data_IF_178107064684
#
_entry.id   IF_178107064684
#
_cell.length_a   1.000
_cell.length_b   1.000
_cell.length_c   1.000
_cell.angle_alpha   90.00
_cell.angle_beta   90.00
_cell.angle_gamma   90.00
#
_symmetry.space_group_name_H-M   'P 1'
#
loop_
_entity.id
_entity.type
_entity.pdbx_description
1 polymer ?
#
# COMPACT_ATOMS: atom_id res chain seq x y z
N UNK A 1 -47.04 2.25 17.61
CA UNK A 1 -45.78 2.46 17.48
C UNK A 1 -44.38 1.74 17.43
N UNK A 2 -44.54 0.24 17.92
CA UNK A 2 -43.29 -0.96 17.71
C UNK A 2 -43.37 -1.56 16.22
N UNK A 3 -44.56 -1.90 15.44
CA UNK A 3 -44.79 -2.15 13.66
C UNK A 3 -43.58 -1.43 12.96
N UNK A 4 -43.70 -0.29 12.70
CA UNK A 4 -42.73 0.14 11.85
C UNK A 4 -40.69 -0.01 12.27
N UNK A 5 -40.74 -0.42 13.73
CA UNK A 5 -39.31 -0.65 14.35
C UNK A 5 -38.92 -1.95 13.56
N UNK A 6 -40.05 -3.11 13.67
CA UNK A 6 -39.90 -4.30 13.41
C UNK A 6 -39.40 -4.22 11.84
N UNK A 7 -40.13 -3.51 10.78
CA UNK A 7 -40.15 -3.35 9.75
C UNK A 7 -38.65 -2.78 9.04
N UNK A 8 -38.87 -1.67 9.40
CA UNK A 8 -37.11 -1.23 9.46
C UNK A 8 -35.98 -1.98 9.99
N UNK A 9 -36.18 -3.08 10.74
CA UNK A 9 -35.11 -4.22 11.28
C UNK A 9 -35.01 -5.07 9.98
N UNK A 10 -36.32 -5.46 9.90
CA UNK A 10 -36.39 -6.42 8.42
C UNK A 10 -35.69 -5.87 6.85
N UNK A 11 -35.86 -4.76 6.93
CA UNK A 11 -35.00 -4.14 5.47
C UNK A 11 -33.61 -4.14 5.69
N UNK A 12 -33.36 -3.68 7.08
CA UNK A 12 -31.27 -3.84 7.27
C UNK A 12 -30.95 -5.10 7.70
N UNK A 13 -31.89 -6.35 8.16
CA UNK A 13 -31.44 -7.63 7.88
C UNK A 13 -30.51 -7.96 7.38
N UNK A 14 -30.69 -8.39 5.95
CA UNK A 14 -29.76 -8.38 5.06
C UNK A 14 -28.34 -7.95 5.01
N UNK A 15 -28.19 -6.61 5.20
CA UNK A 15 -26.68 -5.85 5.22
C UNK A 15 -26.53 -5.90 7.07
N UNK A 16 -27.08 -6.26 7.73
CA UNK A 16 -26.22 -6.83 9.49
C UNK A 16 -25.82 -8.33 9.18
N UNK A 17 -26.67 -9.39 8.66
CA UNK A 17 -26.28 -10.59 8.11
C UNK A 17 -25.49 -10.62 7.03
N UNK A 18 -24.72 -9.80 6.26
CA UNK A 18 -23.63 -9.81 5.71
C UNK A 18 -22.42 -8.86 6.17
N UNK A 19 -22.78 -8.08 6.93
CA UNK A 19 -21.57 -7.87 7.72
C UNK A 19 -21.37 -8.72 8.74
N UNK A 20 -22.11 -9.16 9.56
CA UNK A 20 -21.86 -10.02 10.77
C UNK A 20 -20.80 -11.32 9.65
N UNK A 21 -21.72 -11.89 8.60
CA UNK A 21 -21.31 -13.21 8.36
C UNK A 21 -19.81 -12.41 7.47
N UNK A 22 -19.77 -11.51 6.92
CA UNK A 22 -18.21 -11.08 5.59
C UNK A 22 -17.51 -10.40 6.28
N UNK A 23 -17.66 -9.86 7.67
CA UNK A 23 -16.70 -8.67 8.25
C UNK A 23 -16.73 -9.23 9.88
N UNK A 24 -17.45 -9.31 10.59
CA UNK A 24 -17.24 -9.47 11.74
C UNK A 24 -17.04 -11.13 12.21
N UNK A 25 -16.88 -11.74 11.50
CA UNK A 25 -16.42 -13.76 11.49
C UNK A 25 -15.39 -13.85 11.37
N UNK A 26 -15.11 -13.29 9.85
CA UNK A 26 -13.38 -12.96 9.73
C UNK A 26 -12.66 -12.32 10.94
N UNK A 27 -12.87 -10.84 11.13
CA UNK A 27 -12.47 -10.32 12.23
C UNK A 27 -12.03 -10.92 13.26
N UNK A 28 -13.08 -11.35 13.99
CA UNK A 28 -13.14 -12.27 15.08
C UNK A 28 -12.32 -13.93 15.17
N UNK A 29 -12.76 -14.17 14.14
CA UNK A 29 -11.85 -15.68 13.97
C UNK A 29 -10.24 -14.98 13.79
N UNK A 30 -9.53 -14.01 13.15
CA UNK A 30 -8.14 -13.64 12.97
C UNK A 30 -7.65 -13.25 14.52
N UNK A 31 -8.57 -12.39 15.01
CA UNK A 31 -8.43 -12.01 16.12
C UNK A 31 -8.19 -13.01 17.94
N UNK A 32 -8.96 -14.15 17.40
CA UNK A 32 -8.76 -15.05 17.98
C UNK A 32 -7.35 -16.77 17.52
N UNK A 33 -7.31 -16.49 16.89
CA UNK A 33 -6.09 -16.72 15.43
C UNK A 33 -4.68 -16.26 16.05
N UNK A 34 -4.67 -14.64 16.72
CA UNK A 34 -3.51 -14.06 16.89
C UNK A 34 -2.69 -14.58 18.30
N UNK A 35 -3.80 -15.25 19.21
CA UNK A 35 -3.52 -16.08 19.82
C UNK A 35 -3.07 -17.51 20.11
N UNK A 36 -2.85 -17.71 18.86
CA UNK A 36 -2.69 -18.98 18.27
C UNK A 36 -1.42 -19.32 17.64
N UNK A 37 -0.23 -20.07 18.00
CA UNK A 37 0.37 -20.81 17.06
C UNK A 37 -0.37 -21.06 15.53
N UNK A 38 -0.11 -20.79 14.58
CA UNK A 38 -1.00 -21.31 13.18
C UNK A 38 -0.37 -21.16 12.00
N UNK A 39 0.22 -22.36 11.76
CA UNK A 39 0.73 -21.97 10.35
C UNK A 39 0.36 -22.87 8.98
N UNK A 40 -1.67 -22.86 9.14
CA UNK A 40 -2.19 -23.67 8.13
C UNK A 40 -2.24 -25.07 7.88
N UNK A 41 -0.84 -25.31 8.37
CA UNK A 41 -0.94 -26.73 8.43
C UNK A 41 -0.54 -27.75 9.18
N UNK A 42 -0.74 -27.42 10.61
CA UNK A 42 -0.64 -27.84 12.25
C UNK A 42 -2.33 -26.89 12.59
N UNK A 43 -2.75 -28.11 13.21
CA UNK A 43 -3.68 -27.52 14.09
C UNK A 43 -3.39 -26.37 15.20
N UNK A 44 -4.50 -25.44 15.05
CA UNK A 44 -4.12 -23.73 15.79
C UNK A 44 -3.96 -24.33 17.52
N UNK A 45 -2.26 -24.37 17.89
CA UNK A 45 -2.21 -24.46 19.35
C UNK A 45 -2.36 -22.90 19.86
N UNK A 46 -2.86 -22.63 21.25
CA UNK A 46 -3.18 -21.31 21.97
C UNK A 46 -1.91 -21.35 22.58
N UNK A 47 -1.17 -20.21 22.39
CA UNK A 47 0.05 -19.49 23.12
C UNK A 47 -0.20 -18.35 23.20
N UNK A 48 -1.29 -17.61 24.04
CA UNK A 48 -1.62 -16.23 24.53
C UNK A 48 -0.98 -15.48 23.84
N UNK A 49 -0.61 -14.65 24.54
CA UNK A 49 0.35 -13.32 24.30
C UNK A 49 1.63 -13.69 23.53
N UNK A 50 2.26 -14.52 23.31
CA UNK A 50 3.58 -15.17 23.26
C UNK A 50 4.12 -14.49 21.58
N UNK A 51 3.13 -14.63 20.90
CA UNK A 51 3.05 -13.99 19.09
C UNK A 51 3.26 -12.57 19.42
N UNK A 52 2.47 -11.77 20.26
CA UNK A 52 2.79 -10.16 20.39
C UNK A 52 3.89 -10.07 21.15
N UNK A 53 4.66 -10.55 22.17
CA UNK A 53 5.81 -10.20 23.13
C UNK A 53 6.88 -10.53 21.48
N UNK A 54 7.07 -11.85 21.07
CA UNK A 54 7.65 -11.75 19.77
C UNK A 54 8.31 -10.95 18.65
N UNK A 55 6.89 -10.79 18.36
CA UNK A 55 6.52 -9.55 17.40
C UNK A 55 7.10 -8.08 17.78
N UNK A 56 6.98 -7.76 19.28
CA UNK A 56 7.54 -6.62 19.58
C UNK A 56 8.72 -6.14 20.38
N UNK A 57 9.34 -7.70 20.69
CA UNK A 57 10.75 -7.68 20.86
C UNK A 57 12.03 -8.41 20.74
N UNK A 58 11.53 -8.97 19.71
CA UNK A 58 12.47 -9.84 18.73
C UNK A 58 12.44 -9.76 17.55
N UNK A 59 11.20 -9.63 17.20
CA UNK A 59 11.04 -8.89 15.13
C UNK A 59 11.40 -8.21 15.17
N UNK A 60 13.15 -7.88 14.24
CA UNK A 60 13.43 -6.75 14.10
C UNK A 60 12.85 -5.73 12.63
N UNK A 61 11.58 -6.70 11.80
CA UNK A 61 11.09 -6.04 11.20
C UNK A 61 9.63 -5.93 11.28
N UNK A 62 9.24 -5.63 12.61
CA UNK A 62 8.23 -5.10 12.82
C UNK A 62 8.02 -3.68 13.32
N UNK A 63 8.76 -2.91 13.61
CA UNK A 63 9.08 -1.58 13.94
C UNK A 63 9.46 -0.80 12.91
N UNK A 64 10.23 -1.55 11.88
CA UNK A 64 10.81 -1.24 10.41
C UNK A 64 9.58 -0.67 9.91
N UNK A 65 8.67 -1.87 9.18
CA UNK A 65 7.89 -1.94 8.80
C UNK A 65 6.88 -0.62 9.02
N UNK A 66 6.55 -0.66 10.29
CA UNK A 66 5.59 0.30 11.45
C UNK A 66 6.04 1.35 11.31
N UNK A 67 7.20 1.78 10.91
CA UNK A 67 8.02 3.07 10.45
C UNK A 67 7.85 3.72 8.97
N UNK A 68 8.23 2.50 7.87
CA UNK A 68 8.14 2.60 6.50
C UNK A 68 6.42 3.38 6.48
N UNK A 69 5.21 2.34 7.22
CA UNK A 69 3.97 3.03 7.27
C UNK A 69 3.29 4.14 7.96
N UNK A 70 4.03 4.30 8.55
CA UNK A 70 3.95 6.04 9.24
C UNK A 70 4.05 6.97 8.09
N UNK A 71 5.42 6.87 7.86
CA UNK A 71 5.92 7.33 7.00
C UNK A 71 5.29 7.70 5.63
N UNK A 72 4.74 6.29 4.91
CA UNK A 72 3.93 6.64 4.30
C UNK A 72 2.94 7.37 3.97
N UNK A 73 1.94 6.99 5.46
CA UNK A 73 0.69 8.03 5.96
C UNK A 73 0.84 9.17 6.11
N UNK A 74 1.74 9.78 6.76
CA UNK A 74 2.60 11.07 7.16
C UNK A 74 2.61 11.79 5.79
N UNK A 75 3.37 11.13 5.02
CA UNK A 75 3.43 12.04 3.36
C UNK A 75 2.66 12.39 2.73
N UNK A 76 1.59 11.06 2.35
CA UNK A 76 0.92 10.92 1.22
C UNK A 76 -0.62 10.97 1.42
N UNK A 77 -1.28 11.46 2.92
CA UNK A 77 -2.29 12.06 3.42
C UNK A 77 -2.34 13.45 3.38
N UNK A 78 -1.47 14.04 3.60
CA UNK A 78 -1.45 15.74 3.21
C UNK A 78 -1.31 15.85 2.02
N UNK A 79 -0.99 15.41 1.33
CA UNK A 79 -0.21 15.49 0.23
C UNK A 79 -1.70 15.52 -0.67
N UNK A 80 -2.49 14.46 -0.38
CA UNK A 80 -3.40 13.87 -1.18
C UNK A 80 -4.25 15.12 -0.99
N UNK A 81 -4.77 15.42 0.46
CA UNK A 81 -5.40 16.16 0.45
C UNK A 81 -5.19 18.07 0.04
N UNK A 82 -4.27 18.15 0.28
CA UNK A 82 -3.40 19.44 -0.51
C UNK A 82 -3.56 19.54 -1.94
N UNK A 83 -3.90 18.38 -2.71
CA UNK A 83 -3.92 18.02 -3.91
C UNK A 83 -5.11 18.14 -4.32
N UNK A 84 -6.09 17.20 -3.76
CA UNK A 84 -7.27 17.77 -3.67
C UNK A 84 -8.15 18.93 -3.23
N UNK A 85 -7.67 19.51 -2.57
CA UNK A 85 -8.11 20.65 -2.14
C UNK A 85 -7.65 22.44 -2.98
N UNK A 86 -6.21 21.60 -3.99
CA UNK A 86 -6.11 22.54 -4.96
C UNK A 86 -6.98 22.23 -6.41
N UNK A 87 -7.18 21.48 -6.52
CA UNK A 87 -7.93 21.03 -7.67
C UNK A 87 -9.72 21.56 -7.23
N UNK A 88 -10.12 21.35 -6.16
CA UNK A 88 -11.33 21.90 -5.93
C UNK A 88 -11.61 23.20 -5.91
N UNK A 89 -10.09 24.20 -5.25
CA UNK A 89 -9.91 25.31 -5.29
C UNK A 89 -10.12 25.99 -6.58
N UNK A 90 -9.29 25.21 -7.88
CA UNK A 90 -9.01 25.96 -8.83
C UNK A 90 -10.50 25.30 -9.73
N UNK A 91 -11.34 24.80 -9.38
CA UNK A 91 -12.53 24.57 -10.22
C UNK A 91 -13.75 25.37 -9.33
N UNK A 92 -13.85 26.15 -8.51
CA UNK A 92 -14.40 26.67 -7.72
C UNK A 92 -14.43 28.22 -8.49
N UNK A 93 -13.76 28.30 -9.49
CA UNK A 93 -13.59 29.39 -10.39
C UNK A 93 -15.04 29.12 -11.23
N UNK A 94 -15.64 29.81 -11.77
CA UNK A 94 -16.45 29.72 -12.78
C UNK A 94 -15.91 29.37 -14.38
N UNK A 95 -15.02 28.09 -14.46
CA UNK A 95 -14.25 27.80 -15.53
C UNK A 95 -14.87 27.78 -16.49
N UNK A 96 -14.91 27.81 -17.62
CA UNK A 96 -15.89 27.81 -18.91
C UNK A 96 -15.30 26.50 -19.77
N UNK A 97 -15.43 25.08 -18.88
CA UNK A 97 -14.23 24.43 -19.58
C UNK A 97 -15.23 22.70 -18.39
N UNK A 98 -15.99 22.96 -17.44
CA UNK A 98 -16.18 21.68 -16.19
C UNK A 98 -16.73 20.57 -17.17
N UNK A 99 -17.47 20.41 -18.16
CA UNK A 99 -17.41 18.86 -18.54
C UNK A 99 -16.45 18.51 -19.10
N UNK A 100 -15.10 18.81 -19.69
CA UNK A 100 -13.91 18.50 -20.27
C UNK A 100 -13.36 17.85 -18.49
N UNK A 101 -13.35 18.26 -17.75
CA UNK A 101 -12.51 17.71 -16.49
C UNK A 101 -13.48 17.02 -15.37
N UNK A 102 -14.92 16.97 -15.82
CA UNK A 102 -15.52 15.85 -15.44
C UNK A 102 -15.19 14.41 -16.27
N UNK A 103 -15.18 15.29 -17.40
CA UNK A 103 -15.06 13.42 -18.26
C UNK A 103 -13.08 13.00 -17.55
N UNK A 104 -12.73 13.32 -17.98
CA UNK A 104 -11.25 13.14 -17.28
C UNK A 104 -10.86 12.53 -15.81
N UNK A 105 -11.73 13.12 -15.00
CA UNK A 105 -12.01 12.51 -13.48
C UNK A 105 -12.45 11.45 -13.50
N UNK A 106 -13.71 11.40 -13.99
CA UNK A 106 -14.69 9.82 -14.12
C UNK A 106 -13.73 8.85 -14.87
N UNK A 107 -13.14 9.11 -16.22
CA UNK A 107 -12.39 7.80 -17.33
C UNK A 107 -11.89 7.17 -16.12
N UNK A 108 -11.10 7.61 -14.91
CA UNK A 108 -9.97 6.38 -13.97
C UNK A 108 -10.95 5.79 -12.91
N UNK A 109 -12.12 6.61 -12.91
CA UNK A 109 -13.04 6.02 -11.38
C UNK A 109 -13.82 4.74 -12.27
N UNK A 110 -14.37 4.98 -13.81
CA UNK A 110 -15.23 3.94 -13.90
C UNK A 110 -14.28 2.68 -15.24
N UNK A 111 -13.13 3.00 -15.14
CA UNK A 111 -12.03 1.81 -15.61
C UNK A 111 -11.77 0.81 -13.94
N UNK A 112 -12.74 1.36 -13.03
CA UNK A 112 -12.41 0.65 -11.49
C UNK A 112 -12.76 -0.87 -11.26
N UNK A 113 -11.83 -1.43 -12.41
CA UNK A 113 -11.73 -2.61 -11.90
C UNK A 113 -9.96 -2.65 -11.20
N UNK A 114 -9.54 -2.60 -10.02
CA UNK A 114 -8.56 -2.81 -9.14
C UNK A 114 -7.79 -3.34 -10.00
N UNK A 115 -7.69 -4.70 -10.52
CA UNK A 115 -7.31 -5.57 -11.32
C UNK A 115 -6.58 -4.93 -12.85
N UNK A 116 -7.13 -4.21 -13.06
CA UNK A 116 -7.24 -3.76 -14.60
C UNK A 116 -6.01 -2.39 -14.43
N UNK A 117 -6.58 -1.76 -13.75
CA UNK A 117 -5.78 -0.24 -13.46
C UNK A 117 -4.02 -1.05 -12.71
N UNK A 118 -3.95 -2.10 -12.06
CA UNK A 118 -2.76 -2.41 -11.57
C UNK A 118 -1.66 -3.12 -12.53
N UNK A 119 -2.49 -3.48 -13.77
CA UNK A 119 -1.96 -4.54 -14.72
C UNK A 119 -2.01 -3.00 -15.59
N UNK A 120 -2.37 -1.71 -15.85
CA UNK A 120 -2.02 -1.12 -16.56
C UNK A 120 -0.72 -0.02 -15.94
N UNK A 121 -0.71 0.10 -14.65
CA UNK A 121 0.43 0.34 -14.17
C UNK A 121 1.73 -0.25 -14.08
N UNK A 122 1.13 -1.54 -14.17
CA UNK A 122 3.08 -2.47 -14.43
C UNK A 122 3.21 -2.74 -15.80
N UNK A 123 2.02 -2.20 -16.52
CA UNK A 123 2.59 -1.92 -17.97
C UNK A 123 3.19 -0.80 -18.62
N UNK A 124 3.22 0.25 -17.49
CA UNK A 124 3.27 1.35 -18.16
C UNK A 124 4.94 1.66 -17.28
N UNK A 125 4.80 0.85 -16.13
CA UNK A 125 5.95 1.34 -15.36
C UNK A 125 6.93 -0.29 -15.63
N UNK A 126 6.80 -0.77 -16.35
CA UNK A 126 7.22 -2.32 -16.99
C UNK A 126 8.95 -1.66 -17.69
N UNK A 127 9.80 -2.29 -17.70
CA UNK A 127 11.01 -1.71 -18.46
C UNK A 127 11.28 -1.26 -19.86
N UNK A 128 10.38 -1.72 -20.68
CA UNK A 128 10.14 -1.29 -22.30
C UNK A 128 8.70 -0.51 -22.07
N UNK A 129 8.33 0.25 -20.92
CA UNK A 129 7.02 0.49 -20.64
C UNK A 129 6.89 1.74 -21.27
N UNK A 130 6.04 2.69 -21.43
CA UNK A 130 6.04 4.00 -22.00
C UNK A 130 6.87 4.83 -21.65
N UNK A 131 6.65 4.57 -19.70
CA UNK A 131 7.50 5.67 -19.38
C UNK A 131 9.07 5.94 -19.35
N UNK A 132 9.84 4.70 -19.46
CA UNK A 132 11.12 4.52 -20.10
C UNK A 132 10.97 4.92 -21.43
N UNK A 133 10.31 4.43 -22.50
CA UNK A 133 10.39 5.28 -23.80
C UNK A 133 10.54 6.55 -23.83
N UNK A 134 9.72 6.89 -22.86
CA UNK A 134 9.61 8.55 -22.79
C UNK A 134 10.59 9.52 -22.19
N UNK A 135 11.24 8.43 -21.59
CA UNK A 135 12.53 8.69 -20.53
C UNK A 135 14.32 8.91 -21.26
N UNK A 136 13.93 7.55 -22.25
CA UNK A 136 15.14 7.41 -23.63
C UNK A 136 14.92 8.56 -24.79
N UNK A 137 13.91 9.69 -24.65
CA UNK A 137 14.03 10.61 -25.65
C UNK A 137 14.86 11.26 -25.34
N UNK A 138 14.66 11.75 -23.64
CA UNK A 138 15.97 12.42 -23.13
C UNK A 138 17.60 11.85 -22.80
N UNK A 139 17.70 10.55 -23.36
CA UNK A 139 18.48 9.89 -23.08
C UNK A 139 18.79 9.69 -21.70
N UNK A 140 17.86 8.83 -20.93
CA UNK A 140 18.28 8.51 -20.26
C UNK A 140 17.52 6.71 -20.14
N UNK A 141 18.91 6.09 -19.44
CA UNK A 141 18.71 4.20 -19.72
C UNK A 141 17.09 3.95 -19.11
N UNK A 142 16.83 2.74 -19.15
CA UNK A 142 15.48 2.45 -19.01
C UNK A 142 15.72 1.92 -17.74
N UNK A 143 14.86 2.51 -16.34
CA UNK A 143 15.10 2.31 -15.21
C UNK A 143 13.90 1.20 -14.55
N UNK A 144 14.25 0.13 -14.30
CA UNK A 144 13.35 -1.09 -13.47
C UNK A 144 12.64 -0.62 -12.58
N UNK A 145 11.63 -0.26 -12.82
CA UNK A 145 10.81 0.59 -11.50
C UNK A 145 9.75 -0.35 -10.49
N UNK A 146 9.95 -2.06 -11.08
CA UNK A 146 9.15 -2.82 -10.55
C UNK A 146 9.94 -4.01 -10.03
N UNK A 147 11.21 -3.97 -10.75
CA UNK A 147 12.05 -5.41 -10.44
C UNK A 147 12.98 -4.71 -9.42
N UNK A 148 14.18 -5.25 -9.21
CA UNK A 148 14.73 -5.70 -7.78
C UNK A 148 15.39 -3.60 -8.38
N UNK A 149 15.86 -3.01 -6.97
CA UNK A 149 16.76 -1.78 -7.29
C UNK A 149 17.78 -1.56 -8.13
N UNK A 150 17.87 -0.75 -9.32
CA UNK A 150 18.90 -0.95 -10.02
C UNK A 150 20.25 -0.88 -9.09
N UNK A 151 21.25 -2.13 -9.47
CA UNK A 151 22.10 -2.21 -9.25
C UNK A 151 22.93 -0.19 -9.08
N UNK A 152 23.45 -0.33 -7.64
CA UNK A 152 24.75 0.55 -7.49
C UNK A 152 25.31 1.48 -8.71
N UNK A 153 24.02 2.15 -9.28
CA UNK A 153 24.19 3.61 -9.82
C UNK A 153 23.91 4.93 -8.53
N UNK A 154 24.47 5.45 -7.56
CA UNK A 154 24.92 5.83 -6.23
C UNK A 154 24.50 7.27 -6.70
N UNK A 155 23.84 7.90 -7.91
CA UNK A 155 23.87 8.93 -8.68
C UNK A 155 22.65 9.64 -8.03
N UNK A 156 21.15 9.06 -7.70
CA UNK A 156 20.20 10.22 -7.42
C UNK A 156 19.46 9.85 -6.18
N UNK A 157 19.02 11.00 -5.80
CA UNK A 157 18.87 11.19 -4.52
C UNK A 157 17.50 10.38 -4.13
N UNK A 158 16.65 10.11 -5.28
CA UNK A 158 15.49 9.82 -4.72
C UNK A 158 15.53 7.86 -4.56
N UNK A 159 16.66 7.40 -5.16
CA UNK A 159 17.29 6.09 -5.33
C UNK A 159 18.04 5.87 -3.93
N UNK A 160 18.54 6.95 -3.23
CA UNK A 160 18.99 7.17 -1.87
C UNK A 160 18.43 7.18 0.00
N UNK A 161 16.77 8.15 -0.83
CA UNK A 161 16.03 7.89 0.09
C UNK A 161 15.20 6.00 0.10
N UNK A 162 15.24 5.72 -1.29
CA UNK A 162 14.64 4.26 -1.16
C UNK A 162 15.42 3.52 -0.46
N UNK A 163 16.28 3.59 -0.62
CA UNK A 163 17.99 2.53 0.10
C UNK A 163 18.08 2.95 1.27
N UNK A 164 17.66 3.98 2.17
CA UNK A 164 17.78 4.79 3.40
C UNK A 164 15.95 3.89 4.05
N UNK A 165 15.71 4.40 3.63
CA UNK A 165 13.88 3.81 3.70
C UNK A 165 13.94 2.19 3.84
N UNK A 166 14.75 1.56 2.96
CA UNK A 166 14.81 -0.24 3.39
C UNK A 166 16.00 -0.60 4.28
N UNK A 167 17.11 0.37 3.76
CA UNK A 167 18.23 0.19 4.81
C UNK A 167 19.25 0.48 6.59
N UNK A 168 17.92 1.22 6.78
CA UNK A 168 17.56 2.09 8.16
C UNK A 168 18.94 1.26 9.10
N UNK A 169 20.18 1.40 9.06
CA UNK A 169 21.55 1.60 9.07
C UNK A 169 22.01 -0.17 9.25
N UNK A 170 22.43 -0.84 8.34
CA UNK A 170 23.71 -1.77 8.58
C UNK A 170 24.80 -1.57 7.82
N UNK A 171 26.24 -0.84 8.14
CA UNK A 171 27.21 -0.75 7.64
C UNK A 171 27.80 -2.34 7.75
N UNK A 172 27.42 -3.17 6.89
CA UNK A 172 27.70 -4.84 7.68
C UNK A 172 28.46 -5.47 6.39
N UNK A 173 28.12 -4.77 4.71
CA UNK A 173 28.21 -5.12 3.78
C UNK A 173 29.88 -4.97 3.34
N UNK A 174 30.27 -4.35 3.67
CA UNK A 174 31.46 -3.77 3.82
C UNK A 174 33.11 -4.62 4.36
N UNK A 175 32.95 -5.48 5.16
CA UNK A 175 33.73 -6.12 6.44
C UNK A 175 33.65 -7.43 5.66
N UNK A 176 32.73 -8.05 5.13
CA UNK A 176 32.65 -9.91 4.80
C UNK A 176 33.45 -9.73 3.64
N UNK A 177 33.96 -9.26 2.46
CA UNK A 177 34.31 -9.15 1.53
C UNK A 177 36.12 -9.03 1.69
N UNK A 178 36.72 -9.04 2.82
CA UNK A 178 37.94 -8.94 3.04
C UNK A 178 38.37 -10.16 3.60
N UNK A 179 37.25 -10.80 3.87
CA UNK A 179 37.62 -12.26 4.97
C UNK A 179 37.48 -13.22 4.41
N UNK A 180 37.46 -12.94 3.03
CA UNK A 180 37.27 -14.33 1.98
C UNK A 180 38.96 -14.71 0.92
N UNK A 181 39.58 -13.59 1.39
CA UNK A 181 40.89 -13.19 1.08
C UNK A 181 41.73 -13.35 1.27
N UNK A 182 41.86 -14.42 2.37
CA UNK A 182 42.85 -14.59 2.56
C UNK A 182 43.43 -16.72 3.06
#
# INVERSE_FOLDING_TARGET
MNENKLLGLAWISPYIIGLIVFTAFPFVSSFFLSFTEYDLMSPPVFNGIENYRYMLTEDSLFWKSMGVTFAYVFLTIPLKLAFALGIAFVLNFKLRGIGFFRTAYYIPSILGSSVAIAVLWRALFAIDGLLNSFLAVFGIDAINWLGNPPGADVGHPAARLAVWLRDGHLPRRAAERSAVAV
#
